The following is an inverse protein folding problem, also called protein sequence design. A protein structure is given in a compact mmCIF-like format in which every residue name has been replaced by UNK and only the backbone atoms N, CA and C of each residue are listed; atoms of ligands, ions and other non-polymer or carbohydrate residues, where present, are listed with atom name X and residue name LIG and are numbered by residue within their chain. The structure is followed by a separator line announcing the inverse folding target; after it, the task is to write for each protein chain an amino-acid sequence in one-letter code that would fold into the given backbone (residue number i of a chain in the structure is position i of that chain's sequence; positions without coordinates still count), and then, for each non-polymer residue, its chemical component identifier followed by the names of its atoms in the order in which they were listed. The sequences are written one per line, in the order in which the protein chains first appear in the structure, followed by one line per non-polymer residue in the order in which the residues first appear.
data_IF_698616336172
#
_entry.id   IF_698616336172
#
_cell.length_a   1.000
_cell.length_b   1.000
_cell.length_c   1.000
_cell.angle_alpha   90.00
_cell.angle_beta   90.00
_cell.angle_gamma   90.00
#
_symmetry.space_group_name_H-M   'P 1'
#
loop_
_entity.id
_entity.type
_entity.pdbx_description
1 polymer ?
#
# COMPACT_ATOMS: atom_id res chain seq x y z
N UNK A 1 5.11 -15.62 6.96
CA UNK A 1 3.94 -15.95 6.27
C UNK A 1 3.64 -17.39 6.08
N UNK A 2 4.12 -18.56 6.16
CA UNK A 2 3.14 -19.71 6.24
C UNK A 2 2.44 -19.93 7.45
N UNK A 3 3.42 -19.62 8.65
CA UNK A 3 2.06 -19.99 9.87
C UNK A 3 1.05 -18.73 10.36
N UNK A 4 1.51 -17.57 9.55
CA UNK A 4 0.60 -16.43 9.40
C UNK A 4 -0.41 -16.62 8.72
N UNK A 5 -0.53 -17.58 7.59
CA UNK A 5 -2.05 -18.07 6.91
C UNK A 5 -2.58 -18.91 7.33
N UNK A 6 -2.00 -19.68 8.37
CA UNK A 6 -2.91 -20.95 8.79
C UNK A 6 -4.31 -20.50 9.39
N UNK A 7 -4.88 -21.54 8.48
CA UNK A 7 -6.65 -20.98 8.96
C UNK A 7 -7.48 -19.78 8.59
N UNK A 8 -6.67 -18.81 7.90
CA UNK A 8 -7.03 -17.38 7.33
C UNK A 8 -7.30 -17.29 6.06
N UNK A 9 -8.35 -16.87 4.97
CA UNK A 9 -8.92 -16.28 4.09
C UNK A 9 -8.44 -15.10 3.54
N UNK A 10 -8.54 -14.89 2.32
CA UNK A 10 -8.52 -13.49 2.13
C UNK A 10 -10.25 -13.07 1.87
N UNK A 11 -10.36 -12.32 1.63
CA UNK A 11 -11.99 -11.43 1.62
C UNK A 11 -11.99 -11.34 -0.38
N UNK A 12 -13.25 -11.69 -0.68
CA UNK A 12 -13.21 -12.25 -2.02
C UNK A 12 -14.35 -11.42 -2.49
N UNK A 13 -14.70 -10.24 -1.74
CA UNK A 13 -16.24 -9.79 -2.08
C UNK A 13 -15.80 -7.78 -2.25
N UNK A 14 -16.13 -6.97 -2.87
CA UNK A 14 -16.13 -5.82 -2.86
C UNK A 14 -16.40 -5.28 -1.08
N UNK A 15 -17.64 -5.66 -1.25
CA UNK A 15 -18.17 -5.47 0.55
C UNK A 15 -17.02 -5.84 1.51
N UNK A 16 -16.83 -6.92 1.48
CA UNK A 16 -15.88 -7.58 2.44
C UNK A 16 -14.28 -7.20 2.44
N UNK A 17 -14.03 -7.04 1.55
CA UNK A 17 -12.67 -5.88 0.92
C UNK A 17 -13.10 -4.29 1.57
N UNK A 18 -14.12 -3.69 2.31
CA UNK A 18 -14.31 -2.57 2.02
C UNK A 18 -14.25 -2.54 3.57
N UNK A 19 -14.51 -3.71 4.34
CA UNK A 19 -14.55 -3.74 6.38
C UNK A 19 -13.21 -4.07 6.12
N UNK A 20 -12.45 -3.92 5.76
CA UNK A 20 -10.64 -4.30 6.09
C UNK A 20 -10.33 -3.50 6.64
N UNK A 21 -10.76 -2.09 5.74
CA UNK A 21 -10.28 -0.64 6.52
C UNK A 21 -11.72 -0.03 7.20
N UNK A 22 -12.74 -0.61 7.76
CA UNK A 22 -13.78 0.12 8.28
C UNK A 22 -13.43 -0.28 9.66
N UNK A 23 -13.58 1.25 10.44
CA UNK A 23 -13.24 1.04 12.07
C UNK A 23 -15.02 1.69 12.53
N UNK A 24 -15.60 1.67 11.70
CA UNK A 24 -17.49 2.00 12.21
C UNK A 24 -17.82 1.14 13.16
N UNK A 25 -17.70 0.09 13.48
CA UNK A 25 -18.70 -0.55 14.32
C UNK A 25 -17.64 -1.28 16.09
N UNK A 26 -16.25 -0.46 15.93
CA UNK A 26 -15.80 -1.30 16.93
C UNK A 26 -15.08 -0.10 18.01
N UNK A 27 -15.70 0.12 18.83
CA UNK A 27 -14.82 0.26 20.05
C UNK A 27 -13.92 0.27 20.76
N UNK A 28 -12.47 0.44 20.31
CA UNK A 28 -11.94 0.04 20.95
C UNK A 28 -11.18 -1.49 20.96
N UNK A 29 -11.82 -2.23 20.12
CA UNK A 29 -11.50 -3.93 20.11
C UNK A 29 -10.93 -4.47 19.08
N UNK A 30 -9.81 -4.79 19.30
CA UNK A 30 -8.81 -5.61 18.72
C UNK A 30 -9.57 -6.48 17.92
N UNK A 31 -10.48 -6.89 16.52
CA UNK A 31 -11.53 -7.70 16.06
C UNK A 31 -10.41 -8.99 15.02
N UNK A 32 -10.33 -9.84 15.93
CA UNK A 32 -9.72 -11.08 15.85
C UNK A 32 -10.40 -12.03 14.56
N UNK A 33 -11.53 -11.17 14.23
CA UNK A 33 -12.48 -12.04 13.53
C UNK A 33 -12.30 -11.60 11.81
N UNK A 34 -11.87 -10.89 12.07
CA UNK A 34 -11.26 -10.61 10.60
C UNK A 34 -10.47 -11.82 9.92
N UNK A 35 -10.34 -12.95 8.51
CA UNK A 35 -9.22 -13.47 8.15
C UNK A 35 -7.96 -12.58 7.53
N UNK A 36 -8.43 -11.51 6.79
CA UNK A 36 -7.68 -10.68 6.82
C UNK A 36 -6.61 -10.00 7.02
N UNK A 37 -6.86 -9.55 8.41
CA UNK A 37 -5.73 -8.90 9.51
C UNK A 37 -5.82 -9.45 10.74
N UNK A 38 -4.22 -9.19 10.97
CA UNK A 38 -3.74 -9.45 12.52
C UNK A 38 -3.77 -8.81 13.59
N UNK A 39 -3.53 -7.71 13.05
CA UNK A 39 -3.74 -6.49 14.10
C UNK A 39 -4.07 -4.96 13.14
N UNK A 40 -5.46 -4.89 13.86
CA UNK A 40 -6.54 -3.76 13.73
C UNK A 40 -6.20 -2.40 14.55
N UNK A 41 -5.23 -1.26 14.63
CA UNK A 41 -5.03 -0.18 14.92
C UNK A 41 -6.35 0.45 15.04
N UNK A 42 -7.47 0.71 16.05
CA UNK A 42 -8.38 1.41 16.08
C UNK A 42 -8.02 2.53 16.86
N UNK A 43 -8.00 3.99 16.37
CA UNK A 43 -7.33 4.91 16.27
C UNK A 43 -8.87 5.92 16.47
N UNK A 44 -9.06 6.40 18.10
CA UNK A 44 -10.50 6.46 17.87
C UNK A 44 -11.26 7.42 16.92
N UNK A 45 -11.82 8.24 17.02
CA UNK A 45 -12.08 9.49 16.48
C UNK A 45 -11.35 10.40 15.42
N UNK A 46 -10.13 10.19 15.65
CA UNK A 46 -8.52 10.82 15.10
C UNK A 46 -8.01 10.09 14.52
N UNK A 47 -8.21 9.44 13.28
CA UNK A 47 -6.86 8.98 12.96
C UNK A 47 -6.53 10.20 12.11
N UNK A 48 -4.79 10.29 12.20
CA UNK A 48 -4.22 11.46 11.35
C UNK A 48 -4.08 10.94 10.14
N UNK A 49 -3.99 9.55 9.59
CA UNK A 49 -4.35 8.92 8.37
C UNK A 49 -5.64 9.64 7.90
N UNK A 50 -6.71 9.07 8.21
CA UNK A 50 -8.38 9.43 7.93
C UNK A 50 -8.30 11.12 7.69
N UNK A 51 -7.84 11.83 8.53
CA UNK A 51 -7.63 13.30 8.66
C UNK A 51 -7.09 13.81 7.46
N UNK A 52 -5.73 13.31 7.13
CA UNK A 52 -4.67 13.41 6.26
C UNK A 52 -5.55 13.27 4.94
N UNK A 53 -6.51 12.65 4.79
CA UNK A 53 -7.03 11.90 3.32
C UNK A 53 -8.33 12.49 3.14
N UNK A 54 -9.15 12.34 4.42
CA UNK A 54 -10.01 12.98 3.78
C UNK A 54 -10.42 14.77 3.88
N UNK A 55 -9.89 15.23 4.65
CA UNK A 55 -9.70 16.96 4.31
C UNK A 55 -9.52 17.45 2.90
N UNK A 56 -8.91 16.31 2.12
CA UNK A 56 -8.76 16.00 0.70
C UNK A 56 -9.71 15.29 -0.10
N UNK A 57 -10.33 14.54 0.19
CA UNK A 57 -11.72 14.33 -0.82
C UNK A 57 -13.10 14.78 -0.30
N UNK A 58 -13.12 15.50 0.85
CA UNK A 58 -14.85 15.95 0.71
C UNK A 58 -14.74 17.34 -0.34
N UNK A 59 -14.00 18.06 -0.81
CA UNK A 59 -13.99 19.44 -1.49
C UNK A 59 -13.63 19.17 -2.76
N UNK A 60 -13.51 18.33 -3.32
CA UNK A 60 -13.26 17.07 -4.81
C UNK A 60 -11.84 17.99 -4.85
N UNK A 61 -10.97 18.25 -4.52
CA UNK A 61 -9.71 19.02 -4.58
C UNK A 61 -8.64 18.25 -5.26
N UNK A 62 -7.94 18.61 -6.36
CA UNK A 62 -7.59 17.75 -7.00
C UNK A 62 -5.97 16.93 -6.88
N UNK A 63 -5.98 17.38 -5.16
CA UNK A 63 -4.62 16.92 -4.74
C UNK A 63 -4.45 15.32 -4.32
N UNK A 64 -6.34 14.83 -4.32
CA UNK A 64 -6.40 13.82 -4.29
C UNK A 64 -6.37 12.61 -5.07
N UNK A 65 -5.75 12.82 -6.12
CA UNK A 65 -6.53 12.28 -7.49
C UNK A 65 -5.02 11.34 -7.98
N UNK A 66 -4.90 10.17 -8.16
CA UNK A 66 -4.23 9.30 -8.33
C UNK A 66 -3.87 9.65 -10.16
N UNK A 67 -3.11 9.40 -10.82
CA UNK A 67 -2.33 9.38 -11.36
C UNK A 67 -3.06 8.67 -13.30
N UNK A 68 -3.60 9.32 -13.95
CA UNK A 68 -4.19 8.50 -15.10
C UNK A 68 -3.53 7.12 -15.55
N UNK A 69 -2.14 7.41 -15.38
CA UNK A 69 -1.22 6.08 -15.59
C UNK A 69 -1.47 5.01 -14.40
N UNK A 70 -1.35 5.89 -13.43
CA UNK A 70 -1.66 4.57 -11.72
C UNK A 70 -3.43 3.95 -12.02
N UNK A 71 -4.40 4.57 -11.90
CA UNK A 71 -5.56 4.50 -12.24
C UNK A 71 -5.59 3.08 -13.94
N UNK A 72 -5.08 3.03 -14.69
CA UNK A 72 -4.96 2.23 -15.59
C UNK A 72 -4.12 1.27 -15.13
N UNK A 73 -3.55 1.07 -14.46
CA UNK A 73 -3.55 -0.09 -13.08
C UNK A 73 -4.59 -0.84 -12.67
N UNK A 74 -5.62 -0.32 -12.50
CA UNK A 74 -6.40 -1.45 -11.94
C UNK A 74 -7.80 -1.36 -13.40
N UNK A 75 -8.14 -2.41 -13.53
CA UNK A 75 -8.62 -3.04 -14.32
C UNK A 75 -10.44 -3.03 -13.80
N UNK A 76 -11.28 -3.43 -15.19
CA UNK A 76 -12.96 -2.80 -14.63
C UNK A 76 -13.05 -4.41 -13.73
N UNK A 77 -12.79 -5.46 -13.63
CA UNK A 77 -12.51 -6.61 -13.11
C UNK A 77 -11.99 -6.53 -11.58
N UNK A 78 -11.34 -5.38 -11.56
CA UNK A 78 -10.71 -5.49 -10.38
C UNK A 78 -11.76 -5.00 -9.55
N UNK A 79 -11.45 -5.32 -8.04
CA UNK A 79 -13.21 -4.91 -7.10
C UNK A 79 -12.25 -3.80 -6.22
N UNK A 80 -10.98 -3.85 -6.45
CA UNK A 80 -10.50 -2.80 -5.76
C UNK A 80 -10.68 -1.05 -5.86
N UNK A 81 -10.62 -1.35 -7.54
CA UNK A 81 -11.20 -0.01 -8.34
C UNK A 81 -12.82 0.41 -7.67
N UNK A 82 -13.64 -0.23 -7.69
CA UNK A 82 -14.81 0.19 -7.56
C UNK A 82 -14.99 0.83 -5.91
N UNK A 83 -14.03 0.33 -4.59
CA UNK A 83 -14.07 0.35 -3.57
C UNK A 83 -13.19 1.38 -3.19
N UNK A 84 -11.69 1.36 -3.56
CA UNK A 84 -10.76 2.07 -2.67
C UNK A 84 -10.57 4.03 -3.88
N UNK A 85 -11.44 3.50 -4.93
CA UNK A 85 -11.33 4.94 -5.80
C UNK A 85 -12.93 5.38 -6.02
N UNK A 86 -13.28 6.68 -5.55
CA UNK A 86 -14.60 7.54 -5.38
C UNK A 86 -14.49 8.16 -7.21
N UNK A 87 -15.35 7.85 -8.14
CA UNK A 87 -15.49 8.13 -9.85
C UNK A 87 -13.96 7.97 -10.54
N UNK A 88 -13.84 6.64 -9.80
CA UNK A 88 -11.72 6.00 -10.43
C UNK A 88 -11.06 6.37 -10.47
N UNK A 89 -10.62 7.82 -9.75
CA UNK A 89 -9.56 8.41 -9.52
C UNK A 89 -9.07 9.15 -8.49
N UNK A 90 -10.48 9.24 -7.13
CA UNK A 90 -10.31 9.52 -6.02
C UNK A 90 -9.94 8.94 -5.23
N UNK A 91 -8.58 9.05 -4.52
CA UNK A 91 -9.07 8.20 -2.99
C UNK A 91 -10.29 7.84 -1.96
N UNK A 92 -10.14 6.43 -1.69
CA UNK A 92 -11.64 6.03 -1.16
C UNK A 92 -11.00 5.14 -0.18
N UNK A 93 -10.13 4.37 0.00
CA UNK A 93 -10.08 3.11 0.35
C UNK A 93 -10.05 4.04 2.17
N UNK A 94 -9.60 4.76 2.75
CA UNK A 94 -10.13 5.04 4.49
C UNK A 94 -10.83 6.06 4.66
N UNK A 95 -11.52 6.37 3.21
CA UNK A 95 -12.80 7.23 3.54
C UNK A 95 -13.85 6.68 3.81
N UNK A 96 -14.19 6.13 5.32
CA UNK A 96 -15.25 5.87 6.23
C UNK A 96 -15.85 6.87 6.66
N UNK A 97 -16.89 7.30 5.92
CA UNK A 97 -17.22 8.20 6.73
C UNK A 97 -18.38 8.06 7.80
N UNK A 98 -18.48 8.19 9.11
CA UNK A 98 -18.94 8.02 10.31
C UNK A 98 -20.13 8.97 10.35
N UNK A 99 -21.00 8.32 11.12
CA UNK A 99 -22.66 9.14 11.65
C UNK A 99 -22.16 10.52 11.27
N UNK A 100 -20.66 11.14 11.52
CA UNK A 100 -21.04 12.79 12.17
C UNK A 100 -20.28 13.24 11.16
N UNK A 101 -20.20 12.94 9.80
CA UNK A 101 -18.94 13.14 8.72
C UNK A 101 -17.66 12.83 8.91
N UNK A 102 -17.09 12.32 10.31
CA UNK A 102 -15.71 11.99 10.60
C UNK A 102 -15.31 10.99 9.49
N UNK A 103 -13.94 10.91 9.57
CA UNK A 103 -14.03 9.79 8.53
C UNK A 103 -13.32 8.86 9.90
N UNK A 104 -13.73 7.39 9.60
CA UNK A 104 -13.40 6.49 10.34
C UNK A 104 -12.67 5.24 9.64
N UNK A 105 -11.04 5.45 9.56
CA UNK A 105 -10.07 4.66 8.94
C UNK A 105 -9.65 3.82 10.16
N UNK A 106 -9.21 2.20 9.25
CA UNK A 106 -8.46 2.18 10.43
C UNK A 106 -6.71 1.49 9.82
N UNK A 107 -5.94 1.71 10.60
CA UNK A 107 -4.39 1.50 10.37
C UNK A 107 -4.57 -0.40 10.85
N UNK A 108 -4.09 -0.34 9.67
CA UNK A 108 -4.07 -2.30 9.33
C UNK A 108 -2.13 -2.34 9.40
N UNK A 109 -1.15 -2.71 10.38
CA UNK A 109 -0.07 -2.91 9.80
C UNK A 109 0.30 -4.02 9.43
N UNK A 110 -0.79 -5.24 10.21
CA UNK A 110 -0.55 -6.65 9.28
C UNK A 110 -1.80 -6.98 8.65
N UNK A 111 -1.69 -7.98 7.35
CA UNK A 111 -2.75 -8.02 6.92
C UNK A 111 -2.16 -9.63 5.92
N UNK A 112 -3.19 -10.74 6.38
CA UNK A 112 -2.72 -11.48 5.09
C UNK A 112 -3.07 -11.58 3.89
N UNK A 113 -2.79 -10.58 2.99
CA UNK A 113 -2.27 -10.00 1.61
C UNK A 113 -1.40 -9.61 1.78
N UNK A 114 -0.13 -9.73 2.55
CA UNK A 114 0.65 -9.09 2.90
C UNK A 114 1.52 -10.46 3.00
N UNK A 115 1.38 -11.11 3.71
CA UNK A 115 1.64 -12.49 3.77
C UNK A 115 1.47 -12.97 2.74
N UNK A 116 0.44 -13.64 2.28
CA UNK A 116 0.29 -14.24 0.67
C UNK A 116 1.68 -13.52 -0.34
N UNK A 117 1.56 -12.41 -0.24
CA UNK A 117 2.59 -11.75 -1.62
C UNK A 117 4.02 -11.82 -1.35
N UNK A 118 4.26 -11.96 -0.06
CA UNK A 118 5.49 -12.40 0.64
C UNK A 118 6.19 -13.91 -0.15
N UNK A 119 4.80 -14.26 0.33
CA UNK A 119 5.01 -16.16 -0.06
C UNK A 119 4.99 -16.15 -1.71
N UNK A 120 4.49 -15.28 -2.50
CA UNK A 120 4.23 -15.81 -4.05
C UNK A 120 5.87 -15.01 -4.18
N UNK A 121 6.51 -13.82 -4.08
CA UNK A 121 7.65 -13.80 -4.32
C UNK A 121 8.49 -14.50 -3.89
N UNK A 122 8.66 -14.72 -2.43
CA UNK A 122 10.00 -15.24 -1.80
C UNK A 122 9.75 -16.86 -2.59
N UNK A 123 8.52 -17.62 -3.15
CA UNK A 123 9.10 -18.59 -3.95
C UNK A 123 9.19 -18.34 -5.56
N UNK A 124 8.63 -17.88 -6.06
CA UNK A 124 9.39 -16.95 -6.99
C UNK A 124 11.09 -16.77 -6.97
N UNK A 125 11.33 -16.45 -6.43
CA UNK A 125 12.97 -15.88 -6.25
C UNK A 125 13.68 -16.97 -5.84
N UNK A 126 13.48 -18.55 -5.33
CA UNK A 126 13.82 -19.86 -4.68
C UNK A 126 13.50 -20.94 -6.34
N UNK A 127 13.10 -20.12 -7.56
CA UNK A 127 12.86 -20.52 -8.44
C UNK A 127 11.92 -21.76 -8.60
N UNK A 128 10.77 -21.62 -7.72
CA UNK A 128 9.68 -22.64 -7.50
C UNK A 128 8.24 -21.64 -8.22
N UNK A 129 8.71 -21.69 -9.02
CA UNK A 129 7.65 -20.56 -10.08
C UNK A 129 6.03 -21.17 -10.09
N UNK A 130 6.14 -22.66 -10.17
CA UNK A 130 4.69 -23.19 -10.18
C UNK A 130 4.06 -23.59 -8.66
N UNK A 131 4.66 -23.13 -7.45
CA UNK A 131 4.03 -22.62 -6.19
C UNK A 131 3.88 -20.99 -5.95
N UNK A 132 4.46 -20.50 -6.56
CA UNK A 132 4.44 -19.43 -6.80
C UNK A 132 3.17 -18.45 -7.20
N UNK A 133 3.02 -19.11 -8.58
CA UNK A 133 1.65 -19.09 -9.73
C UNK A 133 0.50 -19.32 -9.24
N UNK A 134 0.46 -20.54 -7.99
CA UNK A 134 -0.83 -20.92 -7.40
C UNK A 134 -0.85 -20.11 -6.78
N UNK A 135 0.04 -19.62 -5.35
CA UNK A 135 -0.22 -18.30 -5.00
C UNK A 135 -0.97 -17.34 -5.59
N UNK A 136 -0.14 -16.93 -6.21
CA UNK A 136 -0.66 -15.51 -7.44
C UNK A 136 -2.57 -15.57 -7.94
N UNK A 137 -2.73 -17.03 -8.01
CA UNK A 137 -3.55 -17.35 -8.52
C UNK A 137 -4.83 -17.30 -7.79
N UNK A 138 -4.67 -17.37 -6.24
CA UNK A 138 -5.46 -17.36 -5.66
C UNK A 138 -5.89 -16.81 -5.05
N UNK A 139 -4.54 -15.42 -5.03
CA UNK A 139 -4.91 -14.15 -4.90
C UNK A 139 -5.86 -13.55 -6.00
N UNK A 140 -5.54 -13.38 -7.33
CA UNK A 140 -6.50 -12.74 -7.92
C UNK A 140 -8.16 -13.34 -7.79
N UNK A 141 -7.93 -15.01 -7.89
CA UNK A 141 -9.37 -14.76 -7.58
C UNK A 141 -10.20 -14.39 -6.58
N UNK A 142 -9.16 -14.10 -5.13
CA UNK A 142 -9.69 -13.15 -4.47
C UNK A 142 -9.94 -11.67 -4.58
N UNK A 143 -9.30 -10.96 -5.47
CA UNK A 143 -9.53 -9.37 -6.16
C UNK A 143 -10.24 -9.24 -7.34
N UNK A 144 -10.21 -10.24 -8.31
CA UNK A 144 -10.07 -9.93 -9.82
C UNK A 144 -12.15 -10.41 -9.50
N UNK A 145 -13.01 -9.92 -10.74
CA UNK A 145 -14.77 -10.35 -10.70
C UNK A 145 -14.25 -11.61 -12.10
N UNK A 146 -12.74 -11.15 -12.82
CA UNK A 146 -12.55 -12.11 -14.11
C UNK A 146 -11.32 -12.07 -13.88
N UNK A 147 -10.60 -12.88 -13.96
CA UNK A 147 -9.01 -13.31 -13.10
C UNK A 147 -8.30 -13.10 -14.34
N UNK A 148 -7.09 -12.54 -14.18
CA UNK A 148 -6.28 -12.27 -15.17
C UNK A 148 -5.39 -13.63 -15.27
N UNK A 149 -5.02 -14.09 -16.40
CA UNK A 149 -3.96 -15.09 -16.64
C UNK A 149 -2.70 -14.84 -15.58
N UNK A 150 -2.28 -15.45 -15.16
CA UNK A 150 -0.88 -15.61 -14.27
C UNK A 150 0.34 -15.96 -15.12
N UNK A 151 1.25 -15.02 -16.02
CA UNK A 151 2.14 -15.39 -16.50
C UNK A 151 3.10 -16.89 -16.37
N UNK A 152 3.68 -17.41 -17.11
CA UNK A 152 4.30 -18.53 -16.87
C UNK A 152 6.14 -18.65 -16.70
N UNK A 153 6.88 -17.24 -17.30
CA UNK A 153 7.79 -17.40 -17.38
C UNK A 153 8.16 -16.50 -16.11
N UNK A 154 9.39 -17.13 -15.55
CA UNK A 154 10.17 -16.27 -14.12
C UNK A 154 9.77 -15.05 -14.13
N UNK A 155 10.88 -13.94 -15.17
CA UNK A 155 10.21 -12.63 -14.80
C UNK A 155 9.51 -11.99 -14.97
N UNK A 156 8.51 -12.76 -15.93
CA UNK A 156 7.33 -12.43 -15.99
C UNK A 156 6.17 -12.39 -14.85
N UNK A 157 6.29 -13.41 -13.95
CA UNK A 157 6.19 -14.43 -12.99
C UNK A 157 6.40 -12.80 -11.87
N UNK A 158 7.16 -12.78 -11.46
CA UNK A 158 8.08 -11.97 -10.42
C UNK A 158 7.53 -10.31 -10.96
N UNK A 159 7.30 -10.26 -11.72
CA UNK A 159 7.08 -8.77 -12.06
C UNK A 159 5.69 -8.74 -12.01
N UNK A 160 4.90 -9.60 -12.35
CA UNK A 160 3.07 -9.43 -12.01
C UNK A 160 3.37 -9.56 -10.50
N UNK A 161 4.27 -10.56 -9.76
CA UNK A 161 3.90 -10.59 -8.15
C UNK A 161 4.03 -8.93 -7.33
N UNK A 162 4.87 -8.34 -8.40
CA UNK A 162 5.53 -6.94 -7.75
C UNK A 162 4.52 -5.79 -8.13
N UNK A 163 4.05 -6.10 -9.37
CA UNK A 163 2.46 -5.18 -9.62
C UNK A 163 1.44 -5.24 -9.08
N UNK A 164 1.43 -6.94 -8.49
CA UNK A 164 0.39 -6.69 -7.51
C UNK A 164 0.46 -6.33 -5.96
N UNK A 165 1.52 -6.70 -5.74
CA UNK A 165 1.82 -5.67 -3.99
C UNK A 165 2.17 -3.96 -4.29
N UNK A 166 2.14 -3.53 -5.45
CA UNK A 166 1.89 -2.09 -5.90
C UNK A 166 0.55 -1.89 -5.83
N UNK A 167 -0.23 -2.33 -6.59
CA UNK A 167 -1.62 -2.52 -6.24
C UNK A 167 -2.27 -2.39 -5.03
N UNK A 168 -2.04 -3.59 -4.66
CA UNK A 168 -2.74 -3.75 -2.77
C UNK A 168 -2.31 -3.19 -1.89
N UNK A 169 -1.02 -2.64 -1.57
CA UNK A 169 -0.81 -1.73 -0.68
C UNK A 169 -0.72 -0.21 -1.38
N UNK A 170 -1.36 -0.08 -1.71
CA UNK A 170 -1.85 1.58 -1.85
C UNK A 170 -2.26 2.77 -1.07
N UNK A 171 -1.18 3.36 -0.81
CA UNK A 171 -1.21 3.95 0.09
C UNK A 171 -1.53 3.36 1.94
N UNK A 172 -1.14 1.86 1.95
CA UNK A 172 -0.88 1.48 3.12
C UNK A 172 0.77 2.01 3.59
N UNK A 173 0.98 2.48 4.83
CA UNK A 173 2.34 2.66 5.32
C UNK A 173 3.27 3.09 4.31
N UNK A 174 4.64 2.93 4.28
CA UNK A 174 5.68 2.96 3.43
C UNK A 174 5.81 2.14 2.47
N UNK A 175 4.95 1.12 2.63
CA UNK A 175 5.11 0.00 1.10
C UNK A 175 5.63 -0.24 -0.02
N UNK A 176 5.34 1.07 -0.79
CA UNK A 176 6.11 1.46 -2.38
C UNK A 176 7.38 1.87 -2.36
N UNK A 177 7.65 2.40 -1.00
CA UNK A 177 8.79 3.66 -0.89
C UNK A 177 9.64 1.94 -0.14
N UNK A 178 9.19 1.52 0.37
CA UNK A 178 10.62 0.48 0.78
C UNK A 178 10.70 -0.91 -0.09
N UNK A 179 9.26 -1.06 -1.11
CA UNK A 179 9.86 -1.85 -2.29
C UNK A 179 10.42 -1.17 -3.36
N UNK A 180 10.42 -0.08 -3.59
CA UNK A 180 11.32 0.67 -4.28
C UNK A 180 13.02 0.64 -4.07
N UNK A 181 12.87 1.08 -2.91
CA UNK A 181 14.42 1.02 -1.95
C UNK A 181 14.96 -0.34 -2.16
N UNK A 182 14.24 -0.97 -1.64
CA UNK A 182 14.81 -2.67 -1.80
C UNK A 182 15.19 -3.49 -3.06
N UNK A 183 14.26 -2.81 -4.24
CA UNK A 183 14.29 -3.31 -5.30
C UNK A 183 15.36 -2.60 -6.57
N UNK A 184 15.69 -1.65 -5.69
CA UNK A 184 16.27 -0.60 -6.71
C UNK A 184 15.53 -0.15 -8.28
N UNK A 185 14.53 0.62 -8.02
CA UNK A 185 13.47 0.73 -8.79
C UNK A 185 14.10 2.18 -9.44
N UNK A 186 14.12 2.58 -10.05
CA UNK A 186 13.61 4.02 -10.53
C UNK A 186 12.75 4.28 -10.79
N UNK A 187 12.89 5.39 -9.99
CA UNK A 187 11.27 6.21 -10.09
C UNK A 187 11.81 7.39 -11.21
N UNK A 188 10.72 7.72 -11.75
CA UNK A 188 10.73 8.79 -12.59
C UNK A 188 9.37 9.56 -12.80
N UNK A 189 9.26 10.79 -12.60
CA UNK A 189 7.94 11.76 -12.47
C UNK A 189 8.21 12.90 -13.73
N UNK A 190 6.73 13.18 -13.57
CA UNK A 190 6.48 14.92 -14.51
C UNK A 190 5.42 15.43 -13.44
N UNK A 191 6.12 16.80 -12.37
CA UNK A 191 5.44 17.32 -11.44
C UNK A 191 5.50 18.55 -11.54
N UNK A 192 4.11 19.57 -12.40
CA UNK A 192 4.02 20.67 -12.92
C UNK A 192 5.23 21.21 -14.21
N UNK A 193 5.28 20.20 -14.89
CA UNK A 193 6.15 20.15 -15.89
C UNK A 193 7.59 19.80 -16.02
N UNK A 194 8.01 19.91 -14.67
CA UNK A 194 9.68 19.83 -14.27
C UNK A 194 9.82 17.46 -14.25
N UNK A 195 10.29 17.76 -14.58
CA UNK A 195 11.34 16.07 -14.74
C UNK A 195 11.23 15.59 -13.61
N UNK A 196 11.49 15.25 -12.54
CA UNK A 196 11.75 14.68 -11.06
C UNK A 196 12.06 12.94 -11.40
N UNK A 197 13.68 12.47 -11.27
CA UNK A 197 14.57 11.28 -11.43
C UNK A 197 14.81 11.30 -9.87
N UNK A 198 14.51 9.50 -9.72
CA UNK A 198 15.44 8.85 -8.78
C UNK A 198 16.18 7.82 -9.18
N UNK A 199 17.46 7.87 -9.16
CA UNK A 199 18.12 6.68 -9.43
C UNK A 199 17.99 5.53 -8.38
N UNK A 200 17.79 4.46 -8.76
CA UNK A 200 18.34 3.17 -7.56
C UNK A 200 18.87 3.20 -6.41
N UNK A 201 20.45 4.04 -6.60
CA UNK A 201 21.02 3.84 -5.56
C UNK A 201 21.07 5.89 -5.02
N UNK A 202 20.07 6.03 -5.19
CA UNK A 202 19.73 7.64 -5.01
C UNK A 202 19.70 7.84 -3.22
N UNK A 203 20.94 8.71 -2.89
CA UNK A 203 20.83 8.68 -1.32
C UNK A 203 19.29 9.26 -0.65
N UNK A 204 18.47 10.01 -1.45
CA UNK A 204 17.46 10.37 -1.11
C UNK A 204 16.32 8.83 -0.90
N UNK A 205 16.67 7.80 -1.11
CA UNK A 205 16.07 7.11 -0.44
C UNK A 205 15.79 6.62 1.53
N UNK A 206 17.26 6.83 1.57
CA UNK A 206 17.41 7.23 3.14
C UNK A 206 16.51 8.90 3.68
N UNK A 207 16.10 8.92 4.27
CA UNK A 207 15.70 10.25 4.91
C UNK A 207 16.66 10.98 5.57
N UNK A 208 16.47 12.08 5.55
CA UNK A 208 17.71 13.13 6.68
C UNK A 208 17.23 12.43 7.82
N UNK A 209 18.49 13.01 8.96
CA UNK A 209 18.34 12.65 10.13
C UNK A 209 17.58 14.47 10.48
N UNK A 210 16.43 14.70 11.27
CA UNK A 210 16.05 15.81 11.59
C UNK A 210 16.92 16.84 11.76
N UNK A 211 16.32 18.31 11.45
CA UNK A 211 17.55 19.35 12.01
C UNK A 211 17.49 19.11 13.35
N UNK A 212 16.21 19.07 14.51
CA UNK A 212 16.65 19.19 15.34
C UNK A 212 17.75 18.46 16.63
N UNK A 213 17.57 16.75 15.93
CA UNK A 213 18.70 16.25 16.62
C UNK A 213 20.23 16.64 16.06
N UNK A 214 20.15 16.84 14.72
CA UNK A 214 21.57 17.35 14.50
C UNK A 214 21.93 18.67 15.13
N UNK A 215 20.95 19.65 15.54
CA UNK A 215 21.52 20.57 16.73
C UNK A 215 21.57 20.42 18.02
N UNK A 216 21.12 19.21 18.85
CA UNK A 216 20.87 18.99 20.13
C UNK A 216 22.13 17.35 20.35
N UNK A 217 22.80 17.15 19.21
CA UNK A 217 23.45 16.07 19.34
C UNK A 217 24.64 16.43 18.12
N UNK A 218 26.01 17.17 19.26
CA UNK A 218 26.96 17.33 18.07
C UNK A 218 27.27 16.56 17.47
N UNK A 219 27.96 15.43 18.39
CA UNK A 219 28.40 14.06 17.71
C UNK A 219 27.68 13.05 16.55
N UNK A 220 26.66 13.25 16.11
CA UNK A 220 25.43 13.11 15.22
C UNK A 220 26.28 13.52 13.40
N UNK A 221 26.34 12.17 13.13
CA UNK A 221 26.68 12.93 11.48
C UNK A 221 25.43 12.48 10.81
N UNK A 222 25.62 13.28 9.42
CA UNK A 222 24.51 13.38 8.97
C UNK A 222 24.24 12.19 7.77
N UNK A 223 23.16 11.55 7.63
CA UNK A 223 23.13 10.64 6.28
C UNK A 223 23.67 11.03 4.67
N UNK A 224 24.59 9.98 4.39
CA UNK A 224 25.25 10.68 3.01
C UNK A 224 24.57 11.48 2.02
N UNK A 225 24.95 12.60 1.29
CA UNK A 225 24.37 13.21 0.52
C UNK A 225 23.33 14.32 1.29
N UNK A 226 22.68 14.24 2.53
CA UNK A 226 22.06 15.00 3.37
C UNK A 226 22.96 16.38 3.59
N UNK A 227 24.46 16.24 3.86
CA UNK A 227 25.00 17.20 4.36
C UNK A 227 25.04 18.23 3.23
N UNK A 228 25.23 18.12 2.17
CA UNK A 228 25.24 18.92 1.11
C UNK A 228 23.62 20.13 0.47
N UNK A 229 22.47 19.20 0.90
CA UNK A 229 21.38 20.45 0.79
C UNK A 229 21.15 21.00 2.41
N UNK A 230 21.00 20.17 3.48
CA UNK A 230 20.78 20.66 4.58
C UNK A 230 21.68 21.90 5.48
N UNK A 231 21.51 22.72 5.41
CA UNK A 231 21.76 23.84 6.05
C UNK A 231 21.63 24.11 7.89
N UNK A 232 21.79 23.77 8.73
CA UNK A 232 21.74 23.93 10.12
C UNK A 232 21.43 25.13 10.78
#
# INVERSE_FOLDING_TARGET
AVEAMKGRSLTHSAETLKRVFDCSTAAYTVELTNDEFFVKIMDGEYTNVCDLYSTYLQDNVSDGRISAAYASFFTDSDIRKSVWFKNGMYNNKYNMMGENGKCRGCLVPFRLAEMCLIKAEALCRQGKDGEARNVLTDFYNARYTSVPEVPSGHEALLSAILDERNREFYQEGDFRWLDMKRLGVRMERTISGERHVLAPDDFRYSFPIPAREMKLNKNMVQNPGWEKIIIY
#
